data_IF_385407716965
#
_entry.id   IF_385407716965
#
_cell.length_a   1.000
_cell.length_b   1.000
_cell.length_c   1.000
_cell.angle_alpha   90.00
_cell.angle_beta   90.00
_cell.angle_gamma   90.00
#
_symmetry.space_group_name_H-M   'P 1'
#
loop_
_entity.id
_entity.type
_entity.pdbx_description
1 polymer ?
#
# COMPACT_ATOMS: atom_id res chain seq x y z
N UNK A 1 -0.51 -7.01 -25.42
CA UNK A 1 -0.95 -5.81 -25.99
C UNK A 1 -2.30 -5.73 -24.96
N UNK A 2 -2.78 -5.25 -23.96
CA UNK A 2 -3.77 -4.76 -23.49
C UNK A 2 -3.27 -3.35 -23.64
N UNK A 3 -4.91 -2.52 -23.22
CA UNK A 3 -5.38 -1.36 -23.12
C UNK A 3 -5.92 -1.16 -21.69
N UNK A 4 -4.90 -0.49 -20.67
CA UNK A 4 -5.81 -0.09 -19.62
C UNK A 4 -6.86 0.80 -19.51
N UNK A 5 -7.79 0.64 -18.41
CA UNK A 5 -8.70 1.75 -17.81
C UNK A 5 -8.30 1.87 -16.50
N UNK A 6 -7.90 2.79 -16.26
CA UNK A 6 -7.40 2.94 -14.92
C UNK A 6 -8.47 3.64 -13.98
N UNK A 7 -8.50 2.97 -12.65
CA UNK A 7 -10.14 3.35 -11.74
C UNK A 7 -8.88 3.62 -10.61
N UNK A 8 -9.30 5.28 -10.42
CA UNK A 8 -8.94 5.76 -9.39
C UNK A 8 -9.76 6.08 -7.94
N UNK A 9 -8.72 5.59 -7.28
CA UNK A 9 -9.57 5.85 -5.93
C UNK A 9 -9.36 7.32 -5.24
N UNK A 10 -10.44 7.25 -4.30
CA UNK A 10 -10.35 8.74 -3.75
C UNK A 10 -9.04 8.78 -2.59
N UNK A 11 -9.07 9.99 -2.25
CA UNK A 11 -7.97 10.15 -1.34
C UNK A 11 -8.74 9.92 0.29
N UNK A 12 -8.43 9.42 0.94
CA UNK A 12 -8.84 9.37 2.40
C UNK A 12 -8.46 10.66 3.45
N UNK A 13 -7.10 10.66 3.32
CA UNK A 13 -6.17 11.42 4.14
C UNK A 13 -4.85 11.06 4.16
N UNK A 14 -4.35 12.24 3.84
CA UNK A 14 -2.52 12.51 4.10
C UNK A 14 -1.80 11.65 3.08
N UNK A 15 -2.60 11.66 2.22
CA UNK A 15 -1.58 10.87 0.75
C UNK A 15 -2.11 9.43 0.63
N UNK A 16 -2.79 8.83 1.88
CA UNK A 16 -3.80 7.41 1.99
C UNK A 16 -5.23 7.61 0.67
N UNK A 17 -4.89 6.66 -0.26
CA UNK A 17 -6.11 6.27 -1.01
C UNK A 17 -7.43 5.40 -0.11
N UNK A 18 -7.91 5.47 -0.70
CA UNK A 18 -9.44 4.46 -0.35
C UNK A 18 -9.81 3.18 -1.32
N UNK A 19 -10.76 2.31 -1.03
CA UNK A 19 -11.23 1.07 -1.85
C UNK A 19 -11.47 1.68 -3.00
N UNK A 20 -11.48 0.82 -4.37
CA UNK A 20 -11.96 0.83 -5.36
C UNK A 20 -13.42 0.39 -5.08
N UNK A 21 -14.82 1.64 -5.55
CA UNK A 21 -15.73 1.39 -5.14
C UNK A 21 -16.42 0.46 -6.35
N UNK A 22 -17.32 -0.41 -5.62
CA UNK A 22 -18.36 -1.00 -6.93
C UNK A 22 -18.76 -0.19 -7.60
N UNK A 23 -19.52 1.00 -7.64
CA UNK A 23 -19.83 2.02 -8.34
C UNK A 23 -18.44 2.29 -10.20
N UNK A 24 -17.74 2.81 -9.32
CA UNK A 24 -16.87 3.10 -10.40
C UNK A 24 -16.36 1.51 -11.37
N UNK A 25 -16.31 0.95 -10.96
CA UNK A 25 -16.40 -0.44 -11.86
C UNK A 25 -17.47 -0.30 -12.82
N UNK A 26 -18.58 -0.28 -12.14
CA UNK A 26 -19.93 -0.61 -12.74
C UNK A 26 -20.05 0.57 -13.78
N UNK A 27 -19.45 1.55 -13.62
CA UNK A 27 -19.36 2.81 -14.22
C UNK A 27 -18.73 2.74 -15.80
N UNK A 28 -17.16 2.25 -14.95
CA UNK A 28 -15.86 1.98 -16.30
C UNK A 28 -16.74 1.03 -17.20
N UNK A 29 -17.78 -0.36 -16.89
CA UNK A 29 -18.19 -1.00 -17.65
C UNK A 29 -19.11 -0.49 -18.99
N UNK A 30 -20.08 0.42 -18.08
CA UNK A 30 -21.24 1.30 -18.98
C UNK A 30 -20.38 2.31 -19.83
N UNK A 31 -18.83 2.64 -19.91
CA UNK A 31 -18.07 3.35 -20.69
C UNK A 31 -17.59 2.54 -21.39
N UNK A 32 -17.12 1.59 -21.31
CA UNK A 32 -16.07 0.97 -22.43
C UNK A 32 -16.69 -0.96 -22.59
N UNK A 33 -17.22 -0.94 -23.80
CA UNK A 33 -17.44 -1.96 -23.98
C UNK A 33 -17.01 -3.31 -23.80
N UNK A 34 -15.53 -2.74 -24.12
CA UNK A 34 -14.29 -3.79 -24.57
C UNK A 34 -13.23 -4.44 -23.47
N UNK A 35 -13.96 -4.33 -21.89
CA UNK A 35 -13.53 -4.33 -20.86
C UNK A 35 -13.70 -6.10 -20.60
N UNK A 36 -12.12 -6.70 -20.50
CA UNK A 36 -12.29 -8.08 -20.87
C UNK A 36 -12.15 -9.03 -19.30
N UNK A 37 -11.49 -8.06 -18.45
CA UNK A 37 -11.24 -8.34 -17.22
C UNK A 37 -10.80 -7.38 -15.88
N UNK A 38 -11.19 -7.26 -14.40
CA UNK A 38 -10.74 -6.12 -13.96
C UNK A 38 -9.86 -6.75 -13.08
N UNK A 39 -8.59 -5.95 -12.70
CA UNK A 39 -7.83 -6.25 -11.92
C UNK A 39 -7.56 -5.14 -10.99
N UNK A 40 -7.73 -5.70 -10.07
CA UNK A 40 -7.38 -4.96 -8.05
C UNK A 40 -7.23 -5.32 -7.44
N UNK A 41 -5.65 -4.30 -6.43
CA UNK A 41 -5.20 -4.49 -5.02
C UNK A 41 -6.35 -4.20 -3.92
N UNK A 42 -6.38 -5.50 -3.40
CA UNK A 42 -7.16 -5.67 -2.06
C UNK A 42 -6.77 -6.38 -1.19
N UNK A 43 -6.30 -6.07 0.35
CA UNK A 43 -5.82 -4.54 1.16
C UNK A 43 -5.11 -4.11 0.15
N UNK A 44 -5.39 -2.66 0.13
CA UNK A 44 -3.58 -1.48 -0.09
C UNK A 44 -2.74 -2.24 0.56
N UNK A 45 -2.06 -1.06 0.24
CA UNK A 45 -0.74 -1.25 1.23
C UNK A 45 -0.76 -0.73 2.52
N UNK A 46 -1.67 0.09 2.47
CA UNK A 46 -2.34 0.79 4.13
C UNK A 46 -3.34 -0.43 4.93
N UNK A 47 -3.93 -1.06 4.06
CA UNK A 47 -4.73 -2.13 5.03
C UNK A 47 -6.60 -1.82 4.84
N UNK A 48 -6.28 -0.98 3.09
CA UNK A 48 -8.05 -0.88 3.16
C UNK A 48 -8.36 -1.69 2.28
N UNK A 49 -9.60 -2.07 2.36
CA UNK A 49 -10.31 -3.29 1.59
C UNK A 49 -11.34 -2.83 0.85
N UNK A 50 -11.05 -3.28 -0.39
CA UNK A 50 -12.74 -3.35 -1.51
C UNK A 50 -13.58 -4.19 -0.88
N UNK A 51 -15.16 -3.91 -1.63
CA UNK A 51 -15.88 -4.62 -1.69
C UNK A 51 -15.73 -5.35 -2.42
N UNK A 52 -14.56 -6.23 -2.16
CA UNK A 52 -14.57 -7.25 -3.80
C UNK A 52 -15.68 -8.35 -4.08
N UNK A 53 -16.98 -8.66 -2.75
CA UNK A 53 -17.73 -9.25 -3.10
C UNK A 53 -18.79 -8.59 -4.42
N UNK A 54 -18.98 -7.22 -4.26
CA UNK A 54 -20.15 -6.61 -4.93
C UNK A 54 -19.07 -6.16 -6.20
N UNK A 55 -17.87 -6.34 -5.75
CA UNK A 55 -17.69 -6.30 -7.60
C UNK A 55 -17.62 -7.20 -8.24
N UNK A 56 -17.14 -8.46 -7.23
CA UNK A 56 -16.93 -9.81 -8.42
C UNK A 56 -18.64 -10.22 -8.90
N UNK A 57 -19.58 -9.56 -8.54
CA UNK A 57 -20.73 -9.96 -8.89
C UNK A 57 -21.54 -9.14 -9.87
N UNK A 58 -20.98 -7.25 -9.90
CA UNK A 58 -20.71 -6.64 -10.88
C UNK A 58 -20.37 -7.52 -12.42
N UNK A 59 -18.59 -7.93 -12.21
CA UNK A 59 -17.94 -8.05 -13.14
C UNK A 59 -18.69 -9.22 -13.62
N UNK A 60 -19.48 -10.33 -12.68
CA UNK A 60 -19.89 -11.77 -13.49
C UNK A 60 -21.02 -11.27 -14.13
N UNK A 61 -21.80 -10.01 -13.96
CA UNK A 61 -22.72 -9.83 -14.51
C UNK A 61 -22.74 -9.31 -16.30
N UNK A 62 -21.77 -9.16 -15.82
CA UNK A 62 -20.68 -8.34 -17.49
C UNK A 62 -20.46 -9.50 -17.68
N UNK A 63 -20.20 -11.25 -17.57
CA UNK A 63 -19.39 -12.14 -18.29
C UNK A 63 -17.92 -11.84 -18.13
N UNK A 64 -17.20 -10.93 -17.54
CA UNK A 64 -15.90 -10.97 -16.94
C UNK A 64 -15.03 -11.50 -15.78
N UNK A 65 -13.68 -11.54 -16.00
CA UNK A 65 -13.02 -11.94 -14.67
C UNK A 65 -12.79 -10.86 -13.92
N UNK A 66 -12.52 -11.50 -12.90
CA UNK A 66 -11.90 -10.26 -11.24
C UNK A 66 -10.90 -11.26 -11.19
N UNK A 67 -9.41 -10.50 -10.63
CA UNK A 67 -8.51 -10.58 -10.87
C UNK A 67 -8.25 -9.40 -9.66
N UNK A 68 -7.98 -10.12 -7.96
CA UNK A 68 -7.34 -9.65 -7.14
C UNK A 68 -5.60 -9.67 -7.07
N UNK A 69 -5.10 -8.78 -6.59
CA UNK A 69 -3.90 -9.15 -5.94
C UNK A 69 -4.13 -8.87 -4.45
N UNK A 70 -4.03 -9.89 -3.56
CA UNK A 70 -4.38 -9.77 -2.33
C UNK A 70 -3.02 -10.44 -1.46
N UNK A 71 -2.08 -9.27 -2.14
CA UNK A 71 -0.59 -10.24 -1.81
C UNK A 71 -0.17 -9.96 -0.29
N UNK A 72 -1.12 -8.80 0.62
CA UNK A 72 -1.05 -8.26 1.91
C UNK A 72 -1.79 -8.96 2.59
N UNK A 73 -2.95 -10.10 2.03
CA UNK A 73 -4.18 -10.21 2.50
C UNK A 73 -3.88 -11.85 3.10
N UNK A 74 -3.12 -12.74 3.04
CA UNK A 74 -2.85 -13.92 2.76
C UNK A 74 -3.37 -14.61 4.26
N UNK A 75 -3.17 -14.14 5.18
CA UNK A 75 -3.61 -13.65 6.69
C UNK A 75 -5.07 -13.55 6.81
N UNK A 76 -6.11 -13.88 6.18
CA UNK A 76 -7.32 -12.90 6.35
C UNK A 76 -8.04 -13.98 6.50
N UNK A 77 -8.10 -15.16 5.92
CA UNK A 77 -8.49 -17.10 6.08
C UNK A 77 -8.72 -17.14 7.44
N UNK A 78 -7.60 -16.81 8.58
CA UNK A 78 -7.51 -17.43 9.52
C UNK A 78 -7.66 -16.96 10.88
N UNK A 79 -8.27 -15.72 10.85
CA UNK A 79 -9.27 -15.15 11.87
C UNK A 79 -10.52 -14.21 11.52
N UNK A 80 -11.47 -14.17 12.35
CA UNK A 80 -12.63 -13.20 12.04
C UNK A 80 -12.36 -12.02 12.42
N UNK A 81 -11.60 -11.68 13.29
CA UNK A 81 -11.29 -10.10 13.14
C UNK A 81 -10.57 -9.62 12.11
N UNK A 82 -9.88 -10.21 10.70
CA UNK A 82 -9.97 -9.74 9.24
C UNK A 82 -10.90 -9.45 8.41
N UNK A 83 -11.25 -9.10 7.44
CA UNK A 83 -11.89 -8.97 6.44
C UNK A 83 -11.87 -10.46 6.25
N UNK A 84 -12.98 -10.58 5.00
CA UNK A 84 -12.60 -11.72 4.27
C UNK A 84 -11.97 -11.88 3.11
N UNK A 85 -11.19 -13.22 3.23
CA UNK A 85 -9.92 -13.16 1.65
C UNK A 85 -11.17 -12.97 0.39
N UNK A 86 -10.55 -12.41 -0.49
CA UNK A 86 -11.16 -12.77 -1.85
C UNK A 86 -11.10 -13.80 -2.51
N UNK A 87 -10.55 -14.70 -1.98
CA UNK A 87 -10.90 -16.46 -2.44
C UNK A 87 -12.78 -16.86 -2.07
N UNK A 88 -12.65 -16.35 -0.92
CA UNK A 88 -14.26 -16.50 -0.68
C UNK A 88 -15.33 -15.48 -0.72
N UNK A 89 -15.10 -14.50 -1.49
CA UNK A 89 -15.72 -13.06 -2.44
C UNK A 89 -16.17 -13.46 -3.50
N UNK A 90 -15.53 -14.09 -4.26
CA UNK A 90 -15.74 -14.70 -5.43
C UNK A 90 -15.10 -14.34 -6.49
N UNK A 91 -13.77 -14.05 -6.45
CA UNK A 91 -12.92 -13.36 -7.60
C UNK A 91 -12.27 -15.16 -8.09
N UNK A 92 -12.11 -14.69 -9.56
CA UNK A 92 -12.06 -15.67 -10.03
C UNK A 92 -10.36 -16.06 -9.89
N UNK A 93 -9.49 -15.20 -10.04
CA UNK A 93 -8.00 -15.31 -9.69
C UNK A 93 -7.53 -14.59 -8.86
N UNK A 94 -6.72 -15.10 -7.65
CA UNK A 94 -6.44 -14.61 -6.44
C UNK A 94 -4.71 -14.54 -6.30
N UNK A 95 -4.13 -13.87 -6.21
CA UNK A 95 -2.48 -13.87 -5.81
C UNK A 95 -1.98 -13.13 -4.58
N UNK A 96 -1.54 -14.21 -3.66
CA UNK A 96 -1.28 -13.83 -2.39
C UNK A 96 -0.04 -14.12 -1.51
N UNK A 97 0.94 -13.23 -1.86
CA UNK A 97 2.17 -13.11 -0.78
C UNK A 97 2.63 -13.77 0.70
N UNK A 98 2.55 -15.36 0.41
CA UNK A 98 2.82 -15.76 2.04
C UNK A 98 3.63 -15.35 2.97
N UNK A 99 4.57 -15.08 2.12
CA UNK A 99 5.79 -14.53 2.98
C UNK A 99 5.70 -12.97 3.54
N UNK A 100 4.20 -12.05 3.02
CA UNK A 100 4.34 -11.21 3.57
C UNK A 100 3.69 -11.11 5.07
N UNK A 101 2.66 -12.23 5.30
CA UNK A 101 1.82 -12.00 6.48
C UNK A 101 1.56 -13.28 6.83
N UNK A 102 2.40 -14.48 6.32
CA UNK A 102 2.42 -15.58 7.00
C UNK A 102 4.43 -16.11 6.93
N UNK A 103 4.36 -17.10 8.29
CA UNK A 103 5.16 -17.27 8.53
C UNK A 103 5.80 -18.69 7.16
N UNK A 104 6.14 -17.74 6.01
CA UNK A 104 6.96 -18.43 4.98
C UNK A 104 8.22 -17.98 4.35
N UNK A 105 9.25 -17.75 3.81
CA UNK A 105 10.51 -17.70 3.24
C UNK A 105 9.82 -16.86 2.20
N UNK A 106 10.62 -15.49 2.62
CA UNK A 106 10.86 -14.51 1.50
C UNK A 106 10.43 -15.39 -0.18
N UNK A 107 9.83 -14.40 -1.26
CA UNK A 107 9.81 -14.87 -2.66
C UNK A 107 8.27 -16.39 -2.57
N UNK A 108 8.01 -16.38 -1.43
CA UNK A 108 6.99 -17.91 -1.37
C UNK A 108 5.22 -16.93 -2.04
N UNK A 109 4.84 -17.18 -2.88
CA UNK A 109 3.02 -16.87 -2.79
C UNK A 109 2.14 -17.88 -3.52
N UNK A 110 0.80 -17.57 -3.24
CA UNK A 110 0.00 -19.07 -3.65
C UNK A 110 -0.83 -17.86 -4.91
N UNK A 111 -1.31 -18.76 -6.23
CA UNK A 111 -1.96 -17.99 -6.51
C UNK A 111 -3.55 -19.20 -7.01
N UNK A 112 -4.58 -18.50 -6.36
CA UNK A 112 -5.58 -19.36 -6.37
C UNK A 112 -6.47 -18.86 -7.85
N UNK A 113 -6.96 -20.30 -8.49
CA UNK A 113 -7.93 -19.97 -9.45
C UNK A 113 -9.45 -20.93 -9.33
N UNK A 114 -10.18 -19.95 -9.82
CA UNK A 114 -11.73 -20.74 -9.31
C UNK A 114 -12.52 -19.72 -10.91
N UNK A 115 -13.87 -20.21 -10.57
CA UNK A 115 -14.92 -20.02 -11.51
C UNK A 115 -14.43 -20.54 -13.01
N UNK A 116 -14.78 -19.80 -14.09
CA UNK A 116 -14.22 -19.79 -15.69
C UNK A 116 -12.94 -19.83 -16.27
N UNK A 117 -12.15 -19.53 -15.10
CA UNK A 117 -10.52 -19.62 -15.73
C UNK A 117 -10.61 -20.62 -16.30
N UNK A 118 -9.87 -20.56 -17.75
CA UNK A 118 -9.32 -21.59 -18.24
C UNK A 118 -7.77 -22.09 -17.68
N UNK A 119 -7.75 -22.96 -17.24
CA UNK A 119 -6.41 -23.31 -16.02
C UNK A 119 -5.90 -24.00 -16.69
N UNK A 120 -5.81 -24.31 -17.85
CA UNK A 120 -5.01 -24.99 -18.72
C UNK A 120 -4.09 -23.89 -19.66
N UNK A 121 -4.72 -22.92 -19.48
CA UNK A 121 -4.22 -21.77 -20.51
C UNK A 121 -3.16 -21.03 -19.24
N UNK A 122 -4.29 -20.81 -17.74
CA UNK A 122 -2.76 -20.15 -16.92
C UNK A 122 -1.42 -20.81 -16.62
N UNK A 123 -2.00 -22.62 -16.37
CA UNK A 123 -0.67 -23.52 -16.89
C UNK A 123 -0.01 -23.08 -17.65
N UNK A 124 -0.13 -23.15 -18.91
CA UNK A 124 0.73 -22.88 -19.80
C UNK A 124 1.70 -21.37 -19.75
N UNK A 125 0.78 -20.57 -19.35
CA UNK A 125 1.72 -19.22 -19.07
C UNK A 125 2.95 -19.79 -17.81
N UNK A 126 2.40 -20.52 -16.83
CA UNK A 126 2.94 -20.55 -15.30
C UNK A 126 4.22 -21.18 -15.82
N UNK A 127 4.38 -22.08 -16.85
CA UNK A 127 5.72 -23.01 -17.16
C UNK A 127 6.46 -22.10 -18.08
N UNK A 128 5.69 -20.74 -18.80
CA UNK A 128 6.52 -20.29 -19.34
C UNK A 128 7.60 -19.26 -18.59
N UNK A 129 7.20 -18.88 -17.51
CA UNK A 129 7.39 -17.65 -16.85
C UNK A 129 8.04 -18.23 -15.45
N UNK A 130 7.91 -19.20 -15.01
CA UNK A 130 8.51 -20.06 -13.93
C UNK A 130 9.79 -20.76 -14.08
N UNK A 131 10.54 -21.01 -13.20
CA UNK A 131 11.97 -21.80 -12.97
C UNK A 131 11.53 -23.02 -13.43
N UNK A 132 12.75 -23.79 -14.43
CA UNK A 132 12.41 -25.34 -14.10
C UNK A 132 13.16 -25.80 -13.69
N UNK A 133 13.68 -25.14 -12.42
CA UNK A 133 14.48 -25.76 -11.39
C UNK A 133 14.04 -25.16 -9.79
N UNK A 134 12.85 -25.46 -9.43
CA UNK A 134 12.30 -24.46 -8.57
C UNK A 134 13.33 -25.27 -7.29
N UNK A 135 13.33 -24.15 -6.14
CA UNK A 135 13.66 -24.24 -4.83
C UNK A 135 12.90 -24.99 -3.82
N UNK A 136 13.65 -26.28 -3.54
CA UNK A 136 13.23 -27.11 -2.20
C UNK A 136 12.61 -26.20 -1.54
N UNK A 137 13.84 -25.30 -0.90
CA UNK A 137 13.93 -25.12 0.30
C UNK A 137 12.80 -23.98 0.34
N UNK A 138 12.44 -23.21 -0.58
CA UNK A 138 11.64 -22.47 -0.75
C UNK A 138 9.82 -23.40 -0.96
N UNK A 139 10.19 -24.23 -1.77
CA UNK A 139 8.81 -25.51 -1.56
C UNK A 139 8.48 -25.95 0.04
N UNK A 140 9.59 -26.39 0.48
CA UNK A 140 9.31 -26.97 2.09
C UNK A 140 8.99 -25.91 2.92
N UNK A 141 9.44 -24.80 2.41
CA UNK A 141 9.16 -23.25 3.47
C UNK A 141 7.34 -23.19 3.26
N UNK A 142 7.10 -23.41 2.33
CA UNK A 142 5.39 -22.87 1.95
C UNK A 142 4.88 -24.21 2.58
N UNK A 143 5.55 -25.46 2.48
CA UNK A 143 4.70 -26.67 3.20
C UNK A 143 4.53 -26.77 4.90
N UNK A 144 5.96 -26.29 5.04
CA UNK A 144 5.97 -26.30 6.98
C UNK A 144 5.06 -25.14 7.51
N UNK A 145 4.97 -23.74 6.64
CA UNK A 145 4.00 -22.64 6.80
C UNK A 145 2.49 -23.38 6.65
N UNK A 146 2.09 -24.16 5.90
CA UNK A 146 1.07 -24.39 5.62
C UNK A 146 0.35 -25.75 6.88
N UNK A 147 1.44 -26.41 7.14
CA UNK A 147 1.60 -27.28 8.25
C UNK A 147 1.39 -27.00 9.81
N UNK A 148 2.10 -25.74 9.89
CA UNK A 148 2.02 -24.80 11.09
C UNK A 148 0.35 -24.03 11.01
N UNK A 149 -0.09 -23.50 10.17
CA UNK A 149 -1.65 -22.82 9.98
C UNK A 149 -2.50 -24.14 10.46
N UNK A 150 -2.55 -25.30 9.30
CA UNK A 150 -3.05 -26.13 9.61
C UNK A 150 -3.07 -26.87 11.28
N UNK A 151 -2.18 -27.59 12.00
CA UNK A 151 -2.27 -28.23 13.17
C UNK A 151 -2.01 -26.85 14.32
N UNK A 152 -1.55 -25.64 14.27
CA UNK A 152 -1.34 -24.37 15.16
C UNK A 152 -2.15 -23.06 15.38
N UNK A 153 -2.51 -23.22 13.89
CA UNK A 153 -2.80 -21.85 13.07
C UNK A 153 -3.82 -21.08 14.16
N UNK A 154 -5.08 -21.66 14.53
CA UNK A 154 -6.13 -21.05 15.43
C UNK A 154 -5.70 -20.38 16.68
N UNK A 155 -4.79 -21.17 17.36
CA UNK A 155 -4.55 -20.85 18.61
C UNK A 155 -3.33 -19.55 18.62
N UNK A 156 -2.84 -19.47 17.38
CA UNK A 156 -1.74 -18.30 17.38
C UNK A 156 -2.10 -17.40 16.61
N UNK A 157 -3.40 -17.31 15.88
CA UNK A 157 -4.08 -16.40 15.63
C UNK A 157 -4.93 -15.65 16.39
N UNK A 158 -5.71 -16.19 17.53
CA UNK A 158 -6.18 -16.03 18.88
C UNK A 158 -5.26 -15.02 19.57
N UNK A 159 -4.17 -15.39 19.99
CA UNK A 159 -3.63 -15.03 20.49
C UNK A 159 -2.78 -13.37 19.97
N UNK A 160 -2.70 -13.91 18.50
CA UNK A 160 -1.79 -12.07 17.39
C UNK A 160 -2.87 -11.35 18.21
N UNK A 161 -4.16 -11.64 17.39
CA UNK A 161 -5.28 -10.66 17.46
C UNK A 161 -5.68 -10.08 18.97
N UNK A 162 -5.36 -10.79 19.80
CA UNK A 162 -5.58 -10.29 21.04
C UNK A 162 -4.64 -9.43 21.33
N UNK A 163 -3.30 -9.53 21.50
CA UNK A 163 -2.13 -8.64 21.16
C UNK A 163 -2.47 -7.47 20.47
N UNK A 164 -3.09 -7.79 19.41
CA UNK A 164 -2.95 -6.56 18.07
C UNK A 164 -4.34 -5.53 18.81
N UNK A 165 -5.13 -6.32 19.47
CA UNK A 165 -5.99 -5.27 19.77
C UNK A 165 -6.08 -4.22 21.14
N UNK A 166 -5.16 -5.14 21.93
CA UNK A 166 -4.39 -4.24 22.82
C UNK A 166 -3.73 -3.55 23.13
N UNK A 167 -2.87 -3.53 21.48
CA UNK A 167 -1.89 -2.66 21.32
C UNK A 167 -2.68 -1.50 20.56
N UNK A 168 -3.73 -1.40 19.85
CA UNK A 168 -4.14 -0.63 19.02
C UNK A 168 -5.13 0.51 20.27
N UNK A 169 -5.93 -0.09 21.24
CA UNK A 169 -5.90 0.00 22.48
C UNK A 169 -5.29 1.01 22.83
N UNK A 170 -4.11 1.25 23.27
CA UNK A 170 -2.96 1.71 24.00
C UNK A 170 -2.45 2.98 23.10
N UNK A 171 -2.39 2.68 21.77
CA UNK A 171 -1.60 3.70 20.51
C UNK A 171 -3.29 4.81 20.63
N UNK A 172 -4.35 4.39 21.11
CA UNK A 172 -5.36 5.65 21.26
C UNK A 172 -5.10 6.74 22.26
N UNK A 173 -3.90 6.71 22.98
CA UNK A 173 -3.50 7.61 23.88
C UNK A 173 -2.95 8.37 23.62
N UNK A 174 -2.13 8.33 22.58
CA UNK A 174 -1.10 9.15 21.86
C UNK A 174 -1.62 10.68 21.34
N UNK A 175 -1.16 11.55 21.12
CA UNK A 175 -1.69 13.23 20.80
C UNK A 175 -1.31 13.55 19.53
N UNK A 176 -0.17 13.18 19.01
CA UNK A 176 0.92 13.76 18.19
C UNK A 176 1.11 12.59 16.95
N UNK A 177 1.15 11.59 17.13
CA UNK A 177 1.06 10.50 16.62
C UNK A 177 -0.47 9.45 16.78
N UNK A 178 -1.30 9.69 15.78
CA UNK A 178 -2.56 8.92 15.93
C UNK A 178 -2.31 7.91 14.57
N UNK A 179 -3.47 6.79 15.35
CA UNK A 179 -3.20 5.72 14.64
C UNK A 179 -5.01 5.90 13.62
N UNK A 180 -4.58 5.52 12.25
CA UNK A 180 -5.23 5.35 11.49
C UNK A 180 -6.38 4.18 11.19
N UNK A 181 -7.75 3.93 10.91
CA UNK A 181 -8.79 3.11 11.25
C UNK A 181 -8.41 2.44 9.98
N UNK A 182 -7.80 1.08 9.91
CA UNK A 182 -7.69 0.36 8.51
C UNK A 182 -8.84 -0.55 8.56
N UNK A 183 -8.94 -1.24 7.93
CA UNK A 183 -9.75 -2.91 7.96
C UNK A 183 -9.49 -3.95 8.23
N UNK A 184 -8.01 -3.66 7.50
CA UNK A 184 -6.71 -4.96 7.89
C UNK A 184 -6.24 -4.59 9.56
N UNK A 185 -6.25 -5.03 10.25
CA UNK A 185 -5.96 -4.54 11.74
C UNK A 185 -4.48 -4.65 12.22
N UNK A 186 -3.86 -5.22 11.05
CA UNK A 186 -2.57 -5.92 11.01
C UNK A 186 -1.58 -5.26 10.86
N UNK A 187 -2.24 -3.62 10.25
CA UNK A 187 -1.50 -2.69 9.58
C UNK A 187 -1.73 -1.56 10.72
N UNK A 188 -0.77 -0.85 11.20
CA UNK A 188 -0.46 -0.34 12.05
C UNK A 188 0.10 1.22 11.20
N UNK A 189 -1.21 1.11 11.01
CA UNK A 189 -0.39 2.85 10.19
C UNK A 189 -0.92 3.94 11.40
N UNK A 190 0.04 4.81 11.62
CA UNK A 190 -0.05 5.88 11.98
C UNK A 190 0.90 7.22 11.27
N UNK A 191 -0.37 8.40 11.69
CA UNK A 191 -0.81 9.82 10.90
C UNK A 191 0.30 10.51 12.04
N UNK A 192 1.52 11.11 11.19
CA UNK A 192 2.45 12.24 12.18
C UNK A 192 2.35 13.34 11.14
N UNK A 193 3.20 14.14 12.04
CA UNK A 193 3.03 15.72 10.67
C UNK A 193 4.49 15.46 9.81
N UNK A 194 5.59 14.62 10.17
CA UNK A 194 7.13 13.73 9.27
C UNK A 194 7.45 13.09 9.85
N UNK A 195 6.80 11.97 8.86
CA UNK A 195 6.45 10.54 8.76
C UNK A 195 8.00 9.98 8.60
N UNK A 196 9.05 10.80 7.69
CA UNK A 196 10.37 9.97 7.81
C UNK A 196 11.25 10.14 9.07
N UNK A 197 11.06 11.47 9.69
CA UNK A 197 11.43 11.75 10.96
C UNK A 197 11.28 10.45 12.23
N UNK A 198 9.84 10.50 12.24
CA UNK A 198 9.59 9.53 13.07
C UNK A 198 9.80 7.86 12.48
N UNK A 199 10.30 7.22 11.24
CA UNK A 199 10.75 6.42 10.84
C UNK A 199 12.29 6.15 11.17
N UNK A 200 13.06 7.49 11.06
CA UNK A 200 14.35 7.55 11.42
C UNK A 200 15.09 7.50 12.83
N UNK A 201 13.18 8.43 13.73
CA UNK A 201 14.18 7.85 15.15
C UNK A 201 13.64 6.70 15.84
N UNK A 202 12.85 5.90 15.59
CA UNK A 202 12.15 4.41 15.61
C UNK A 202 14.06 3.63 15.55
N UNK A 203 14.14 3.47 14.18
CA UNK A 203 15.06 2.74 13.39
C UNK A 203 16.30 3.53 14.61
N UNK A 204 16.97 4.31 14.54
CA UNK A 204 18.32 4.99 14.88
C UNK A 204 18.50 5.13 16.70
N UNK A 205 17.45 5.20 16.88
CA UNK A 205 17.66 5.35 18.45
C UNK A 205 16.73 4.02 19.46
N UNK A 206 15.45 3.44 19.28
CA UNK A 206 14.63 2.62 19.43
C UNK A 206 15.36 0.76 18.69
N UNK A 207 15.69 1.21 17.29
CA UNK A 207 16.17 0.13 16.87
C UNK A 207 14.85 -0.88 16.39
N UNK A 208 13.98 0.01 15.91
CA UNK A 208 12.69 -0.61 15.22
C UNK A 208 12.91 0.30 14.03
N UNK A 209 12.59 -1.42 13.09
CA UNK A 209 12.08 -1.17 11.33
C UNK A 209 11.02 -1.18 11.35
N UNK A 210 10.37 -0.17 10.78
CA UNK A 210 9.01 -0.06 10.37
C UNK A 210 8.98 -0.77 8.72
N UNK A 211 7.83 -0.77 8.16
CA UNK A 211 7.84 -1.04 6.64
C UNK A 211 7.93 -0.43 5.48
N UNK A 212 7.29 1.27 6.27
CA UNK A 212 7.43 1.97 4.67
C UNK A 212 7.19 3.43 5.92
N UNK A 213 7.64 4.39 5.66
CA UNK A 213 7.72 5.87 6.18
C UNK A 213 7.19 6.53 4.65
N UNK A 214 5.91 7.63 4.68
CA UNK A 214 5.63 8.33 3.72
C UNK A 214 5.78 10.18 4.38
N UNK A 215 5.23 10.85 3.62
CA UNK A 215 5.26 12.17 4.37
C UNK A 215 5.15 12.47 5.39
N UNK A 216 3.80 12.06 6.01
CA UNK A 216 2.32 12.19 6.32
C UNK A 216 2.17 11.39 7.69
N UNK A 217 2.19 9.87 7.04
CA UNK A 217 2.27 8.56 8.14
C UNK A 217 3.48 7.89 7.91
N UNK A 218 3.55 6.73 8.74
CA UNK A 218 4.54 5.41 8.76
C UNK A 218 3.52 3.90 8.96
N UNK A 219 4.52 3.40 7.89
CA UNK A 219 3.57 1.69 8.19
C UNK A 219 4.16 1.01 9.20
N UNK A 220 3.44 0.14 10.03
CA UNK A 220 3.90 -0.73 10.67
C UNK A 220 3.20 -2.38 10.58
N UNK A 221 4.18 -3.45 9.78
CA UNK A 221 3.64 -4.56 9.66
C UNK A 221 3.78 -5.79 10.79
N UNK A 222 2.63 -6.07 11.08
CA UNK A 222 2.57 -6.98 12.26
C UNK A 222 2.07 -8.33 12.01
N UNK A 223 2.84 -9.22 12.36
CA UNK A 223 2.34 -10.86 12.10
C UNK A 223 1.91 -11.81 13.86
N UNK A 224 1.26 -13.21 13.27
CA UNK A 224 1.39 -14.05 14.52
C UNK A 224 2.73 -14.49 15.30
N UNK A 225 4.12 -13.77 14.48
CA UNK A 225 5.34 -14.33 15.32
C UNK A 225 5.71 -12.93 15.76
N UNK A 226 5.13 -12.16 16.11
CA UNK A 226 5.31 -10.30 17.46
C UNK A 226 5.23 -11.61 18.92
N UNK A 227 6.35 -10.73 19.24
CA UNK A 227 5.85 -11.68 20.71
C UNK A 227 5.02 -10.28 21.58
N UNK A 228 4.53 -10.36 22.94
CA UNK A 228 4.60 -9.06 23.93
C UNK A 228 5.25 -8.32 24.09
N UNK A 229 6.37 -9.18 24.33
CA UNK A 229 7.97 -7.71 24.55
C UNK A 229 7.89 -6.66 23.11
N UNK A 230 8.05 -7.47 22.07
CA UNK A 230 7.69 -6.09 20.67
C UNK A 230 6.74 -5.34 21.10
N UNK A 231 5.32 -5.75 20.91
CA UNK A 231 4.60 -4.67 20.51
C UNK A 231 4.43 -3.89 21.86
N UNK A 232 5.34 -4.37 23.39
CA UNK A 232 5.43 -3.06 24.21
C UNK A 232 6.55 -2.36 23.89
N UNK A 233 7.35 -2.81 23.65
CA UNK A 233 8.92 -2.17 23.00
C UNK A 233 8.30 -0.75 22.07
N UNK A 234 7.73 -1.17 21.12
CA UNK A 234 7.07 -0.53 19.98
C UNK A 234 6.26 0.96 20.51
N UNK A 235 5.42 0.06 21.80
CA UNK A 235 4.15 1.40 21.88
C UNK A 235 4.93 2.21 23.12
N UNK A 236 6.34 1.58 23.68
CA UNK A 236 6.98 2.52 24.51
C UNK A 236 7.94 3.39 23.95
N UNK A 237 8.19 2.94 22.80
CA UNK A 237 9.26 4.12 21.85
C UNK A 237 8.50 5.13 21.14
N UNK A 238 7.05 4.69 20.86
CA UNK A 238 6.12 5.91 20.22
C UNK A 238 5.63 6.96 21.73
N UNK A 239 5.39 6.07 22.80
CA UNK A 239 4.93 7.16 23.80
C UNK A 239 6.18 8.01 24.30
N UNK A 240 7.51 7.49 24.01
CA UNK A 240 8.47 8.50 24.45
C UNK A 240 8.36 9.54 23.26
N UNK A 241 8.47 9.20 22.14
CA UNK A 241 8.09 10.39 21.26
C UNK A 241 7.50 11.18 21.26
N UNK A 242 6.34 10.85 21.08
CA UNK A 242 4.84 11.50 21.03
C UNK A 242 5.34 12.74 22.43
N UNK A 243 5.19 11.85 23.59
CA UNK A 243 6.02 13.00 24.92
C UNK A 243 6.99 13.71 24.69
N UNK A 244 8.03 13.70 23.95
CA UNK A 244 9.08 14.88 23.13
C UNK A 244 8.69 15.59 22.49
N UNK A 245 7.64 15.31 21.18
CA UNK A 245 6.57 16.08 20.64
C UNK A 245 5.91 16.99 21.08
N UNK A 246 5.11 16.29 22.41
CA UNK A 246 4.48 17.37 23.17
C UNK A 246 5.30 18.74 23.67
N UNK A 247 6.62 18.15 24.57
CA UNK A 247 7.19 18.93 25.10
C UNK A 247 8.02 20.29 24.33
N UNK A 248 8.23 20.03 23.01
CA UNK A 248 8.86 20.50 22.05
C UNK A 248 7.51 21.62 21.59
N UNK A 249 6.61 21.35 21.03
CA UNK A 249 5.70 21.82 20.96
C UNK A 249 5.22 23.06 22.04
N UNK A 250 5.10 22.97 22.71
CA UNK A 250 5.24 23.67 24.41
C UNK A 250 5.87 24.52 24.74
N UNK A 251 7.28 24.48 24.13
CA UNK A 251 8.29 25.22 24.55
C UNK A 251 8.58 26.04 23.15
N UNK A 252 7.88 25.79 22.17
CA UNK A 252 7.78 26.69 20.83
C UNK A 252 6.68 27.95 20.98
N UNK A 253 5.99 27.38 21.73
CA UNK A 253 4.32 28.35 22.22
C UNK A 253 4.70 29.09 23.32
N UNK A 254 5.75 28.40 24.10
CA UNK A 254 5.92 29.92 25.15
C UNK A 254 7.28 30.73 24.49
N UNK A 255 7.75 30.77 23.06
CA UNK A 255 8.81 30.86 22.99
C UNK A 255 8.42 31.98 21.81
N UNK A 256 6.89 31.95 21.03
CA UNK A 256 6.17 32.47 20.19
C UNK A 256 5.50 33.61 20.99
N UNK A 257 4.76 32.85 21.92
CA UNK A 257 4.22 34.07 23.04
C UNK A 257 5.09 35.48 23.83
N UNK A 258 6.47 35.16 23.87
CA UNK A 258 7.31 36.01 24.10
C UNK A 258 8.16 36.56 22.68
N UNK A 259 7.85 36.01 21.98
CA UNK A 259 8.49 36.75 20.49
C UNK A 259 7.29 37.97 19.96
N UNK A 260 5.87 37.38 20.14
CA UNK A 260 5.00 38.03 19.81
C UNK A 260 4.78 39.71 20.83
N UNK A 261 5.38 39.77 21.43
CA UNK A 261 5.41 41.13 22.26
C UNK A 261 6.31 41.73 21.65
N UNK A 262 7.12 41.16 20.38
CA UNK A 262 8.27 41.69 20.20
C UNK A 262 8.48 42.16 18.51
N UNK A 263 7.57 41.29 17.42
CA UNK A 263 7.75 41.52 16.31
C UNK A 263 6.44 41.50 15.62
N UNK A 264 5.81 42.72 15.09
CA UNK A 264 4.60 42.89 14.42
C UNK A 264 6.10 43.25 13.14
N UNK A 265 6.49 41.87 12.27
CA UNK A 265 6.81 41.86 10.89
C UNK A 265 7.52 40.70 10.68
N UNK A 266 6.78 39.48 10.47
CA UNK A 266 7.17 39.00 8.83
C UNK A 266 6.28 37.74 8.79
N UNK A 267 5.82 38.08 7.26
CA UNK A 267 4.79 36.45 7.23
C UNK A 267 5.85 36.33 6.09
N UNK A 268 6.43 35.05 7.02
CA UNK A 268 7.23 33.69 5.94
C UNK A 268 6.35 31.97 6.59
N UNK A 269 5.67 31.69 5.40
CA UNK A 269 5.18 30.29 5.88
C UNK A 269 6.56 29.58 5.80
N UNK A 270 6.67 28.24 6.40
CA UNK A 270 7.88 27.42 6.50
C UNK A 270 7.77 26.48 4.96
N UNK A 271 8.78 26.55 4.27
CA UNK A 271 8.99 26.02 3.26
C UNK A 271 8.64 24.41 2.90
N UNK A 272 8.59 23.74 4.31
CA UNK A 272 7.79 22.47 4.13
C UNK A 272 6.70 22.06 4.22
N UNK A 273 5.70 23.23 4.35
CA UNK A 273 4.49 23.25 4.35
C UNK A 273 4.03 23.22 2.71
N UNK A 274 4.68 24.47 2.20
CA UNK A 274 4.76 24.57 0.33
C UNK A 274 5.16 22.80 -0.86
N UNK A 275 6.10 21.97 -0.03
CA UNK A 275 6.38 20.84 -0.68
C UNK A 275 5.32 19.54 0.05
N UNK A 276 4.69 19.78 0.55
CA UNK A 276 3.43 18.69 0.72
C UNK A 276 2.64 18.59 0.41
N UNK A 277 1.72 20.32 0.28
CA UNK A 277 0.85 21.16 -1.11
C UNK A 277 1.32 20.83 -1.91
N UNK A 278 2.26 20.63 -2.65
CA UNK A 278 2.66 20.78 -3.83
C UNK A 278 2.89 19.00 -4.13
N UNK A 279 3.20 17.96 -3.10
CA UNK A 279 3.01 16.47 -3.58
C UNK A 279 1.71 16.41 -3.50
N UNK A 280 0.49 16.91 -2.71
CA UNK A 280 -0.48 16.36 -2.42
C UNK A 280 -1.49 16.85 -3.81
N UNK A 281 -1.27 17.85 -4.29
CA UNK A 281 -1.66 18.50 -5.44
C UNK A 281 -1.14 18.02 -6.67
N UNK A 282 0.32 17.05 -6.89
CA UNK A 282 0.38 16.62 -7.97
C UNK A 282 -0.34 15.10 -7.83
N UNK A 283 -0.57 14.64 -6.90
CA UNK A 283 -0.70 13.07 -6.89
C UNK A 283 -2.89 13.47 -7.85
N UNK A 284 -3.21 14.59 -7.25
CA UNK A 284 -4.56 15.18 -8.40
C UNK A 284 -4.21 14.90 -10.07
N UNK A 285 -3.30 15.01 -10.59
CA UNK A 285 -2.96 15.28 -11.53
C UNK A 285 -2.08 14.16 -12.50
N UNK A 286 -3.23 13.78 -13.01
CA UNK A 286 -3.37 12.95 -14.32
C UNK A 286 -2.45 13.41 -15.64
N UNK A 287 -1.23 12.53 -16.05
CA UNK A 287 -0.89 12.96 -17.10
C UNK A 287 -1.66 12.51 -18.22
N UNK A 288 -0.97 13.45 -19.54
CA UNK A 288 -2.12 13.22 -20.78
C UNK A 288 -1.06 11.60 -21.37
N UNK A 289 -2.30 10.94 -21.45
CA UNK A 289 -1.74 9.40 -22.47
C UNK A 289 -1.90 9.94 -23.68
N UNK A 290 -0.38 9.82 -24.42
CA UNK A 290 0.05 9.65 -25.51
C UNK A 290 -0.29 7.86 -26.47
N UNK A 291 0.00 7.45 -25.61
CA UNK A 291 -0.06 6.21 -26.36
C UNK A 291 -0.38 4.81 -25.31
N UNK A 292 -0.64 3.93 -25.42
CA UNK A 292 -0.80 2.53 -24.48
C UNK A 292 1.07 2.17 -24.52
N UNK A 293 1.00 1.59 -23.15
CA UNK A 293 2.47 1.29 -22.57
C UNK A 293 3.46 0.37 -23.63
N UNK A 294 2.47 -0.71 -24.19
CA UNK A 294 2.94 -1.04 -24.94
C UNK A 294 3.66 -0.75 -26.14
N UNK A 295 2.98 -0.02 -26.58
CA UNK A 295 4.12 0.90 -27.84
C UNK A 295 4.94 1.58 -27.61
N UNK A 296 4.97 2.53 -26.37
CA UNK A 296 5.68 3.84 -25.69
C UNK A 296 6.84 2.83 -25.35
N UNK A 297 6.77 1.60 -24.77
CA UNK A 297 7.98 0.68 -24.70
C UNK A 297 8.67 0.22 -25.74
N UNK A 298 8.52 -0.57 -27.11
CA UNK A 298 8.88 -0.55 -28.04
C UNK A 298 9.08 0.35 -29.21
N UNK A 299 8.47 1.48 -28.84
CA UNK A 299 8.94 2.46 -29.79
C UNK A 299 10.47 2.95 -30.09
N UNK A 300 11.00 3.85 -30.88
CA UNK A 300 12.83 4.54 -30.75
C UNK A 300 12.45 5.35 -29.40
N UNK A 301 13.34 5.03 -28.31
CA UNK A 301 13.44 6.06 -27.39
C UNK A 301 14.75 6.26 -27.42
N UNK A 302 14.88 7.35 -26.56
CA UNK A 302 16.65 7.86 -26.69
C UNK A 302 16.22 8.81 -25.22
N UNK A 303 17.62 8.87 -24.63
CA UNK A 303 17.87 9.22 -23.15
C UNK A 303 17.90 10.61 -23.23
N UNK A 304 17.18 11.06 -22.12
CA UNK A 304 17.22 12.68 -22.29
C UNK A 304 17.19 13.51 -20.78
N UNK A 305 17.71 14.21 -20.71
CA UNK A 305 18.14 14.74 -19.28
C UNK A 305 16.96 15.14 -18.64
N UNK A 306 16.56 14.91 -17.49
CA UNK A 306 15.05 15.38 -16.95
C UNK A 306 14.73 16.60 -17.12
N UNK A 307 15.71 17.41 -16.84
CA UNK A 307 15.51 19.48 -17.56
C UNK A 307 14.43 19.37 -18.96
N UNK A 308 14.83 18.75 -19.94
CA UNK A 308 14.68 18.33 -20.57
C UNK A 308 12.79 17.22 -21.67
N UNK A 309 12.62 16.75 -20.23
CA UNK A 309 11.71 15.81 -20.43
C UNK A 309 9.93 16.14 -21.14
N UNK A 310 10.18 17.60 -20.14
CA UNK A 310 8.63 17.87 -19.96
C UNK A 310 8.26 18.39 -21.59
N UNK A 311 6.68 17.78 -21.60
CA UNK A 311 6.16 17.78 -23.10
C UNK A 311 6.45 16.66 -23.63
N UNK A 312 7.29 15.37 -23.14
CA UNK A 312 7.81 14.31 -24.40
C UNK A 312 7.00 13.02 -23.71
N UNK A 313 6.72 11.94 -24.01
CA UNK A 313 6.13 10.85 -23.78
C UNK A 313 7.38 10.14 -22.92
N UNK A 314 6.70 9.16 -22.12
CA UNK A 314 7.41 8.20 -21.20
C UNK A 314 7.86 7.32 -22.03
N UNK A 315 8.82 6.84 -22.12
CA UNK A 315 9.08 5.85 -22.92
C UNK A 315 8.96 4.14 -21.55
N UNK A 316 9.20 4.77 -20.15
CA UNK A 316 9.53 3.62 -19.60
C UNK A 316 8.71 4.17 -18.35
N UNK A 317 8.07 3.69 -17.35
CA UNK A 317 7.51 4.17 -15.94
C UNK A 317 8.65 4.91 -14.99
N UNK A 318 8.50 5.88 -13.90
CA UNK A 318 9.40 5.72 -12.70
C UNK A 318 8.00 5.54 -11.87
N UNK A 319 8.46 4.99 -10.88
CA UNK A 319 7.54 5.17 -9.46
C UNK A 319 8.65 5.42 -7.86
N UNK A 320 8.05 5.76 -7.07
CA UNK A 320 8.37 5.53 -5.38
C UNK A 320 8.10 4.53 -5.09
N UNK A 321 9.00 3.82 -4.84
CA UNK A 321 9.11 2.02 -3.99
C UNK A 321 9.64 2.25 -2.44
N UNK A 322 8.98 1.88 -1.36
CA UNK A 322 7.58 1.06 -1.61
C UNK A 322 6.62 2.51 -1.43
N UNK A 323 5.31 2.11 -2.12
CA UNK A 323 4.51 0.70 -2.46
C UNK A 323 4.87 0.59 -3.86
N UNK A 324 5.26 1.28 -4.55
CA UNK A 324 5.72 1.02 -5.93
C UNK A 324 4.47 2.00 -6.76
N UNK A 325 4.14 3.13 -6.16
CA UNK A 325 3.27 3.81 -7.07
C UNK A 325 4.00 4.64 -8.21
N UNK A 326 3.17 4.45 -9.06
CA UNK A 326 3.89 5.14 -9.85
C UNK A 326 3.36 7.23 -10.10
N UNK A 327 4.55 7.48 -10.85
CA UNK A 327 4.82 9.10 -10.98
C UNK A 327 4.21 9.24 -12.23
N UNK A 328 4.78 8.59 -13.16
CA UNK A 328 4.94 8.53 -14.38
C UNK A 328 5.07 6.90 -15.34
N UNK A 329 3.81 6.65 -16.11
CA UNK A 329 3.79 5.36 -16.65
C UNK A 329 4.22 5.60 -18.14
N UNK A 330 4.84 4.65 -18.40
CA UNK A 330 5.00 4.21 -20.28
C UNK A 330 3.61 4.87 -20.91
N UNK A 331 4.57 5.83 -21.66
CA UNK A 331 2.78 5.97 -22.92
C UNK A 331 2.18 8.05 -21.96
N UNK A 332 2.84 7.88 -21.15
CA UNK A 332 2.22 9.82 -20.41
C UNK A 332 3.39 10.66 -20.98
N UNK A 333 2.90 11.76 -21.06
CA UNK A 333 3.71 13.00 -21.34
C UNK A 333 4.17 13.45 -19.90
N UNK A 334 5.34 13.78 -19.84
CA UNK A 334 5.84 14.48 -18.87
C UNK A 334 5.52 16.14 -18.71
N UNK A 335 5.17 15.93 -17.72
CA UNK A 335 4.34 17.59 -16.96
C UNK A 335 5.94 17.89 -15.87
N UNK A 336 5.66 19.39 -16.14
CA UNK A 336 6.81 19.88 -15.39
C UNK A 336 6.45 19.81 -13.67
N UNK A 337 5.53 19.47 -13.35
CA UNK A 337 5.31 18.93 -12.13
C UNK A 337 5.81 18.04 -11.74
N UNK A 338 5.90 16.74 -12.84
CA UNK A 338 6.66 15.26 -12.33
C UNK A 338 7.81 15.42 -12.52
N UNK A 339 8.24 16.61 -13.54
CA UNK A 339 9.83 16.35 -13.23
C UNK A 339 10.79 17.35 -12.15
N UNK A 340 9.93 17.59 -11.42
CA UNK A 340 10.39 18.60 -9.93
C UNK A 340 10.30 17.22 -8.96
N UNK A 341 9.38 16.58 -9.15
CA UNK A 341 9.32 15.94 -8.43
C UNK A 341 10.42 14.57 -8.25
N UNK A 342 10.48 14.20 -9.52
CA UNK A 342 11.51 13.21 -9.72
C UNK A 342 13.23 13.62 -9.62
N UNK A 343 12.84 14.85 -9.32
CA UNK A 343 14.68 16.09 -9.15
C UNK A 343 14.99 15.59 -7.38
#
# INVERSE_FOLDING_TARGET
ELNPVYLYPKEVTSGIYGAVSPSQVEQAFKQHENIRAVIITSPTYEGIVSDVKKIAEIVHRYGKILIVDEAHGAHFAFHEAFPESAVFCGADAVIQSIHKTLPSLTQTALLHLQGNIDKERVRRYWDMYQTTSPSYVLMGGIDRCMTVLETKGKPLFNAYVTRLLALRKKLEILTNIRLFPTDDISKIVLLVRDGKKLYQELLNKYHIQLEMASLQYVIAMTSIGDTDEYYERFFEALRQIDDEMQTKIRRGQKSQLQTEQNIKQRNELPTELENVEKITAFMECFPEVKCNPYDAQNGDAEPVELGLCVGRTAAAGVCFYPPGIPLIQAGEVYTGEIAEIIR
#
